data_IF_481394590020
#
_entry.id   IF_481394590020
#
_cell.length_a   1.000
_cell.length_b   1.000
_cell.length_c   1.000
_cell.angle_alpha   90.00
_cell.angle_beta   90.00
_cell.angle_gamma   90.00
#
_symmetry.space_group_name_H-M   'P 1'
#
loop_
_entity.id
_entity.type
_entity.pdbx_description
1 polymer ?
#
# COMPACT_ATOMS: atom_id res chain seq x y z
N UNK A 1 -24.36 -10.25 0.09
CA UNK A 1 -23.57 -10.49 0.83
C UNK A 1 -22.12 -11.05 -0.47
N UNK A 2 -22.17 -11.58 -1.00
CA UNK A 2 -21.21 -12.23 -1.82
C UNK A 2 -20.27 -11.25 -3.29
N UNK A 3 -21.24 -10.42 -3.78
CA UNK A 3 -21.05 -9.12 -4.39
C UNK A 3 -20.19 -7.94 -3.72
N UNK A 4 -20.54 -8.06 -2.31
CA UNK A 4 -19.87 -6.84 -1.58
C UNK A 4 -18.41 -7.27 -1.17
N UNK A 5 -18.64 -8.62 -0.16
CA UNK A 5 -17.12 -9.41 -0.22
C UNK A 5 -16.14 -8.87 -1.72
N UNK A 6 -16.76 -9.51 -2.13
CA UNK A 6 -15.65 -9.38 -4.15
C UNK A 6 -15.49 -7.70 -4.15
N UNK A 7 -16.12 -6.93 -3.88
CA UNK A 7 -15.46 -5.28 -3.79
C UNK A 7 -14.91 -5.50 -3.14
N UNK A 8 -14.90 -5.29 -1.89
CA UNK A 8 -13.80 -5.11 -0.72
C UNK A 8 -12.58 -5.99 -1.07
N UNK A 9 -12.31 -7.22 -1.90
CA UNK A 9 -11.12 -7.85 -2.21
C UNK A 9 -10.43 -7.18 -3.54
N UNK A 10 -11.34 -6.72 -4.25
CA UNK A 10 -11.40 -5.59 -5.26
C UNK A 10 -10.22 -4.50 -4.70
N UNK A 11 -10.76 -3.78 -4.28
CA UNK A 11 -10.34 -2.48 -3.15
C UNK A 11 -9.01 -3.10 -2.74
N UNK A 12 -8.68 -3.99 -1.68
CA UNK A 12 -7.83 -4.52 -1.28
C UNK A 12 -6.40 -4.01 -2.08
N UNK A 13 -6.90 -5.16 -3.19
CA UNK A 13 -5.95 -5.22 -4.68
C UNK A 13 -5.41 -3.85 -4.99
N UNK A 14 -6.14 -2.88 -5.31
CA UNK A 14 -5.65 -1.85 -5.64
C UNK A 14 -5.05 -0.74 -4.85
N UNK A 15 -5.28 -1.32 -3.27
CA UNK A 15 -4.41 -0.22 -2.18
C UNK A 15 -3.63 -0.88 -2.49
N UNK A 16 -3.44 -2.17 -2.72
CA UNK A 16 -1.77 -2.70 -2.97
C UNK A 16 -1.25 -1.89 -3.59
N UNK A 17 -1.61 -2.35 -4.93
CA UNK A 17 -1.08 -1.41 -6.51
C UNK A 17 -0.49 0.06 -6.06
N UNK A 18 -1.72 0.67 -5.64
CA UNK A 18 -1.30 1.81 -4.65
C UNK A 18 -0.24 2.16 -4.28
N UNK A 19 0.05 1.50 -3.17
CA UNK A 19 1.38 0.98 -2.26
C UNK A 19 2.47 0.90 -2.68
N UNK A 20 2.60 0.08 -3.92
CA UNK A 20 3.64 -0.88 -5.01
C UNK A 20 3.78 0.48 -5.84
N UNK A 21 2.87 1.53 -6.51
CA UNK A 21 3.72 2.70 -7.52
C UNK A 21 4.32 3.54 -6.51
N UNK A 22 3.16 4.22 -5.28
CA UNK A 22 4.19 4.91 -4.29
C UNK A 22 5.64 4.48 -3.71
N UNK A 23 6.07 3.51 -3.94
CA UNK A 23 7.00 2.96 -3.14
C UNK A 23 7.94 2.99 -4.42
N UNK A 24 7.25 2.83 -5.16
CA UNK A 24 8.50 2.92 -7.03
C UNK A 24 8.53 4.65 -6.95
N UNK A 25 7.79 5.45 -7.06
CA UNK A 25 8.05 6.76 -6.78
C UNK A 25 9.32 7.11 -5.61
N UNK A 26 9.13 6.73 -4.23
CA UNK A 26 9.47 7.18 -3.08
C UNK A 26 11.11 6.44 -3.29
N UNK A 27 11.63 5.43 -4.34
CA UNK A 27 12.50 4.68 -4.57
C UNK A 27 13.54 5.76 -5.82
N UNK A 28 12.63 6.34 -6.78
CA UNK A 28 13.18 7.61 -7.91
C UNK A 28 14.16 8.18 -6.68
N UNK A 29 12.69 9.24 -6.08
CA UNK A 29 13.54 10.15 -5.07
C UNK A 29 14.64 9.79 -4.35
N UNK A 30 14.89 8.95 -3.70
CA UNK A 30 15.95 8.32 -2.63
C UNK A 30 17.13 8.47 -4.08
N UNK A 31 17.23 7.97 -5.31
CA UNK A 31 18.35 7.92 -5.97
C UNK A 31 18.61 9.13 -6.58
N UNK A 32 17.74 10.39 -6.82
CA UNK A 32 18.01 11.31 -6.87
C UNK A 32 18.22 12.22 -6.06
N UNK A 33 17.91 11.87 -4.83
CA UNK A 33 18.41 12.44 -3.51
C UNK A 33 20.01 11.99 -3.15
N UNK A 34 20.63 10.95 -3.75
CA UNK A 34 21.93 10.53 -3.45
C UNK A 34 22.75 10.88 -4.24
N UNK A 35 22.05 10.91 -6.26
CA UNK A 35 22.77 11.77 -6.87
C UNK A 35 23.22 13.00 -6.62
N UNK A 36 21.96 13.96 -6.18
CA UNK A 36 22.50 15.56 -5.96
C UNK A 36 22.70 15.53 -4.57
N UNK A 37 23.35 14.77 -3.70
CA UNK A 37 23.93 15.31 -2.40
C UNK A 37 22.86 15.65 -1.59
N UNK A 38 21.67 15.53 -1.57
CA UNK A 38 20.47 16.13 -0.91
C UNK A 38 19.51 14.99 -0.35
N UNK A 39 20.67 14.97 1.30
CA UNK A 39 20.06 14.32 2.05
C UNK A 39 18.44 14.24 2.52
N UNK A 40 17.91 15.16 2.66
CA UNK A 40 16.97 15.59 2.68
C UNK A 40 15.66 15.00 1.31
N UNK A 41 16.22 14.75 0.52
CA UNK A 41 15.13 14.14 -0.61
C UNK A 41 15.47 12.56 -0.68
N UNK A 42 16.77 12.44 0.01
CA UNK A 42 17.05 10.99 0.25
C UNK A 42 16.04 10.36 1.14
N UNK A 43 16.25 11.03 2.35
CA UNK A 43 15.11 10.21 3.38
C UNK A 43 13.92 10.48 3.47
N UNK A 44 13.28 11.27 2.40
CA UNK A 44 12.00 11.87 1.91
C UNK A 44 12.12 10.14 1.22
N UNK A 45 12.42 9.86 0.04
CA UNK A 45 12.75 8.68 -0.77
C UNK A 45 12.27 7.42 0.15
N UNK A 46 13.49 7.52 0.80
CA UNK A 46 13.26 6.52 1.99
C UNK A 46 12.42 5.58 2.46
N UNK A 47 12.03 6.93 3.18
CA UNK A 47 10.32 6.62 4.07
C UNK A 47 9.27 6.54 3.48
N UNK A 48 9.44 7.34 1.88
CA UNK A 48 8.16 6.79 0.98
C UNK A 48 8.42 5.48 0.28
N UNK A 49 9.08 5.18 0.58
CA UNK A 49 9.67 3.75 0.33
C UNK A 49 8.81 2.81 1.30
N UNK A 50 9.41 2.99 2.94
CA UNK A 50 8.66 1.83 3.90
C UNK A 50 7.44 2.41 3.70
N UNK A 51 6.90 2.97 3.74
CA UNK A 51 5.12 3.27 3.70
C UNK A 51 4.63 3.06 2.95
N UNK A 52 5.01 2.87 1.38
CA UNK A 52 4.30 2.49 0.20
C UNK A 52 4.41 1.40 0.34
N UNK A 53 5.73 0.48 0.73
CA UNK A 53 6.12 -0.55 0.89
C UNK A 53 5.02 -1.23 2.19
N UNK A 54 4.75 -1.03 3.01
CA UNK A 54 4.55 -1.18 4.06
C UNK A 54 2.80 -1.44 3.56
N UNK A 55 2.28 -0.38 3.30
CA UNK A 55 0.73 -0.25 3.06
C UNK A 55 0.46 -1.73 1.86
N UNK A 56 1.23 -1.82 0.84
CA UNK A 56 1.13 -2.64 -0.45
C UNK A 56 1.27 -4.25 0.10
N UNK A 57 2.07 -4.22 1.46
CA UNK A 57 2.40 -5.46 1.77
C UNK A 57 1.40 -6.16 3.01
N UNK A 58 0.07 -4.91 3.60
CA UNK A 58 -0.87 -5.24 4.44
C UNK A 58 -2.20 -4.77 3.54
N UNK A 59 -2.41 -4.69 2.91
CA UNK A 59 -3.40 -4.13 1.87
C UNK A 59 -4.32 -5.47 2.00
N UNK A 60 -3.61 -6.49 1.50
CA UNK A 60 -4.55 -7.97 1.27
C UNK A 60 -4.80 -8.68 2.77
N UNK A 61 -4.41 -8.75 3.95
CA UNK A 61 -4.13 -9.58 4.98
C UNK A 61 -5.52 -8.17 5.78
N UNK A 62 -5.83 -6.74 5.92
CA UNK A 62 -6.51 -5.54 5.82
C UNK A 62 -8.42 -6.34 4.80
N UNK A 63 -8.01 -6.06 3.98
CA UNK A 63 -9.16 -6.87 2.85
C UNK A 63 -9.54 -8.00 3.43
N UNK A 64 -8.56 -9.29 3.29
CA UNK A 64 -9.12 -10.58 4.34
C UNK A 64 -9.88 -10.18 5.67
N UNK A 65 -9.35 -9.64 6.75
CA UNK A 65 -9.91 -9.41 7.70
C UNK A 65 -11.83 -8.71 8.01
N UNK A 66 -11.93 -7.80 6.78
CA UNK A 66 -13.07 -6.99 6.49
C UNK A 66 -14.00 -8.00 5.97
N UNK A 67 -13.69 -8.46 4.84
CA UNK A 67 -14.83 -10.23 4.62
C UNK A 67 -14.83 -10.76 5.57
N UNK A 68 -13.86 -10.71 6.59
CA UNK A 68 -14.16 -11.87 7.60
C UNK A 68 -15.03 -11.37 8.50
N UNK A 69 -15.13 -10.35 9.04
CA UNK A 69 -15.81 -9.46 9.62
C UNK A 69 -17.66 -9.25 9.19
N UNK A 70 -17.60 -9.28 7.47
CA UNK A 70 -18.99 -9.17 7.09
C UNK A 70 -20.04 -10.25 6.91
N UNK A 71 -18.81 -11.81 6.86
CA UNK A 71 -19.43 -12.61 7.05
C UNK A 71 -19.83 -13.55 8.21
N UNK A 72 -19.35 -12.62 9.12
CA UNK A 72 -19.95 -13.11 10.66
C UNK A 72 -21.51 -12.36 10.62
N UNK A 73 -21.75 -11.24 10.34
CA UNK A 73 -23.11 -10.75 9.98
C UNK A 73 -23.88 -12.17 10.01
N UNK A 74 -25.23 -11.93 11.13
CA UNK A 74 -25.72 -13.15 10.80
C UNK A 74 -27.18 -12.00 11.26
N UNK A 75 -28.21 -13.06 10.32
CA UNK A 75 -29.95 -12.40 10.21
C UNK A 75 -30.74 -13.62 10.20
#
# INVERSE_FOLDING_TARGET
MEVVTKIITIMGGLVAIGGLGWCFVGSIDFFQGKKNQNAQQTDNGMSSMIYGGGIAAVASGIAAAIVAAINAIQF
#
